data_IF_439980573773
#
_entry.id   IF_439980573773
#
_cell.length_a   1.000
_cell.length_b   1.000
_cell.length_c   1.000
_cell.angle_alpha   90.00
_cell.angle_beta   90.00
_cell.angle_gamma   90.00
#
_symmetry.space_group_name_H-M   'P 1'
#
loop_
_entity.id
_entity.type
_entity.pdbx_description
1 polymer ?
#
# COMPACT_ATOMS: atom_id res chain seq x y z
N UNK A 1 7.46 -14.45 12.49
CA UNK A 1 7.07 -13.18 11.43
C UNK A 1 6.43 -12.50 12.51
N UNK A 2 6.86 -11.21 11.46
CA UNK A 2 6.19 -10.22 12.28
C UNK A 2 4.62 -9.71 11.44
N UNK A 3 3.21 -10.06 12.40
CA UNK A 3 2.18 -9.72 11.55
C UNK A 3 2.01 -8.33 11.30
N UNK A 4 2.82 -7.26 12.19
CA UNK A 4 2.69 -5.55 12.15
C UNK A 4 2.97 -5.61 11.03
N UNK A 5 3.40 -6.15 10.43
CA UNK A 5 4.54 -5.40 8.39
C UNK A 5 3.24 -6.22 7.20
N UNK A 6 1.97 -7.20 7.55
CA UNK A 6 1.19 -7.28 6.52
C UNK A 6 0.07 -6.50 6.29
N UNK A 7 -0.13 -6.35 5.07
CA UNK A 7 -1.16 -5.34 4.82
C UNK A 7 -0.81 -4.60 3.07
N UNK A 8 -1.43 -3.12 2.74
CA UNK A 8 -1.49 -2.98 1.73
C UNK A 8 -0.78 -1.66 2.06
N UNK A 9 0.87 -1.20 0.87
CA UNK A 9 0.95 -0.32 1.11
C UNK A 9 0.69 0.75 -0.46
N UNK A 10 0.65 2.00 -0.12
CA UNK A 10 0.13 2.98 -1.06
C UNK A 10 1.76 3.54 -1.21
N UNK A 11 2.33 3.92 -2.33
CA UNK A 11 3.09 4.65 -3.30
C UNK A 11 2.60 5.91 -3.83
N UNK A 12 2.79 7.07 -2.53
CA UNK A 12 2.06 8.25 -2.80
C UNK A 12 2.34 8.72 -4.45
N UNK A 13 3.58 8.82 -5.11
CA UNK A 13 4.25 9.09 -6.30
C UNK A 13 3.96 8.56 -7.22
N UNK A 14 3.74 7.51 -7.08
CA UNK A 14 3.32 6.76 -8.51
C UNK A 14 1.87 6.55 -8.77
N UNK A 15 1.28 6.73 -7.48
CA UNK A 15 -0.67 6.38 -7.29
C UNK A 15 -0.84 4.84 -7.27
N UNK A 16 0.21 3.84 -7.21
CA UNK A 16 -0.13 2.68 -6.56
C UNK A 16 -0.20 1.99 -5.25
N UNK A 17 -0.82 0.93 -5.49
CA UNK A 17 -0.81 0.36 -4.20
C UNK A 17 -0.72 -1.16 -4.53
N UNK A 18 0.13 -1.91 -3.24
CA UNK A 18 0.50 -3.28 -3.22
C UNK A 18 -0.07 -4.10 -1.87
N UNK A 19 0.07 -5.02 -2.21
CA UNK A 19 -0.27 -6.46 -1.27
C UNK A 19 1.08 -6.87 -0.51
N UNK A 20 1.06 -6.78 0.92
CA UNK A 20 2.11 -7.56 1.30
C UNK A 20 1.37 -8.73 1.97
N UNK A 21 1.89 -9.72 1.93
CA UNK A 21 1.60 -11.18 2.15
C UNK A 21 2.54 -11.78 3.10
N UNK A 22 3.98 -11.32 2.37
CA UNK A 22 5.17 -11.82 3.16
C UNK A 22 6.40 -11.27 3.69
N UNK A 23 6.87 -11.44 4.88
CA UNK A 23 7.49 -10.42 5.68
C UNK A 23 8.86 -10.01 5.46
N UNK A 24 9.35 -11.15 4.66
CA UNK A 24 10.47 -11.08 3.67
C UNK A 24 10.73 -9.67 2.57
N UNK A 25 9.20 -9.26 2.35
CA UNK A 25 9.41 -8.10 1.61
C UNK A 25 8.67 -6.99 1.84
N UNK A 26 8.98 -6.07 2.60
CA UNK A 26 8.48 -4.66 2.71
C UNK A 26 8.74 -3.64 2.05
N UNK A 27 8.26 -2.62 1.52
CA UNK A 27 8.89 -1.67 0.87
C UNK A 27 9.43 -0.85 1.69
N UNK A 28 10.40 -0.12 1.77
CA UNK A 28 10.61 1.01 2.71
C UNK A 28 10.45 2.45 2.94
N UNK A 29 10.41 3.32 3.60
CA UNK A 29 9.89 4.18 4.16
C UNK A 29 10.97 5.31 3.40
N UNK A 30 10.66 6.41 2.72
CA UNK A 30 9.60 7.10 2.72
C UNK A 30 8.57 6.54 1.59
N UNK A 31 9.42 5.92 0.69
CA UNK A 31 8.34 5.79 -0.93
C UNK A 31 6.98 4.37 -0.24
N UNK A 32 7.14 4.34 0.93
CA UNK A 32 5.93 3.46 0.89
C UNK A 32 4.91 3.31 1.78
N UNK A 33 4.00 3.93 2.02
CA UNK A 33 3.29 3.93 3.29
C UNK A 33 2.14 3.11 3.65
N UNK A 34 2.24 2.57 4.15
CA UNK A 34 1.18 1.19 5.32
C UNK A 34 -0.33 2.05 5.38
N UNK A 35 -1.33 1.52 4.42
CA UNK A 35 -2.64 1.97 4.51
C UNK A 35 -3.92 1.28 4.76
N UNK A 36 -3.44 0.35 4.94
CA UNK A 36 -4.20 -1.23 5.58
C UNK A 36 -3.65 -1.70 6.20
N UNK A 37 -3.88 -2.59 7.33
CA UNK A 37 -3.21 -3.54 7.95
C UNK A 37 -4.02 -4.93 7.57
N UNK A 38 -5.32 -4.76 6.88
CA UNK A 38 -5.76 -6.55 6.07
C UNK A 38 -5.25 -6.36 4.89
N UNK A 39 -4.10 -6.99 4.32
CA UNK A 39 -3.94 -7.50 2.73
C UNK A 39 -5.30 -7.70 1.92
N UNK A 40 -6.31 -8.10 2.50
CA UNK A 40 -7.35 -8.66 1.66
C UNK A 40 -8.49 -7.14 1.12
N UNK A 41 -8.11 -6.56 2.13
CA UNK A 41 -8.89 -5.07 1.88
C UNK A 41 -8.90 -4.50 0.50
N UNK A 42 -10.47 -4.07 0.30
CA UNK A 42 -10.57 -3.67 -1.24
C UNK A 42 -10.38 -2.29 -1.45
N UNK A 43 -10.28 -2.20 -3.26
CA UNK A 43 -9.17 -0.78 -3.64
C UNK A 43 -9.83 0.04 -2.96
N UNK A 44 -11.17 -0.03 -2.95
CA UNK A 44 -12.64 0.99 -2.27
C UNK A 44 -11.74 1.53 -0.92
N UNK A 45 -11.90 0.96 -0.31
CA UNK A 45 -11.35 0.73 1.22
C UNK A 45 -10.37 1.56 1.82
N UNK A 46 -9.21 0.43 0.52
CA UNK A 46 -8.10 1.47 0.55
C UNK A 46 -7.81 2.86 -0.06
N UNK A 47 -8.70 3.32 -0.78
CA UNK A 47 -8.97 4.58 -1.28
C UNK A 47 -9.42 5.39 -0.64
N UNK A 48 -10.64 4.77 0.18
CA UNK A 48 -11.27 6.15 1.63
C UNK A 48 -10.04 6.18 2.71
N UNK A 49 -9.24 4.85 3.12
CA UNK A 49 -8.48 5.24 4.11
C UNK A 49 -6.83 6.69 3.46
N UNK A 50 -6.54 6.68 2.34
CA UNK A 50 -5.99 7.26 1.64
C UNK A 50 -6.16 8.65 2.02
N UNK A 51 -7.67 9.02 1.74
CA UNK A 51 -8.54 10.47 1.74
C UNK A 51 -8.52 10.50 3.26
N UNK A 52 -9.03 9.58 3.72
CA UNK A 52 -8.75 10.17 5.40
C UNK A 52 -7.53 10.78 6.46
N UNK A 53 -6.68 9.75 5.63
CA UNK A 53 -5.27 10.57 5.92
C UNK A 53 -4.37 11.22 5.32
N UNK A 54 -5.25 11.42 4.39
CA UNK A 54 -4.76 12.84 3.23
C UNK A 54 -2.92 12.96 2.91
N UNK A 55 -3.06 11.46 2.68
CA UNK A 55 -1.47 10.45 2.04
C UNK A 55 -1.36 10.97 0.61
N UNK A 56 -2.39 11.24 0.05
CA UNK A 56 -2.38 11.89 -1.71
C UNK A 56 -3.23 13.02 -1.92
N UNK A 57 -3.68 13.93 -3.19
CA UNK A 57 -4.08 14.55 -3.41
C UNK A 57 -5.02 14.12 -4.16
N UNK A 58 -4.87 13.11 -5.30
CA UNK A 58 -6.15 12.38 -5.98
C UNK A 58 -5.96 10.31 -5.56
N UNK A 59 -6.88 10.00 -4.59
CA UNK A 59 -7.07 8.76 -4.49
C UNK A 59 -7.93 7.70 -5.36
N UNK A 60 -8.39 8.87 -6.26
CA UNK A 60 -9.44 8.00 -7.09
C UNK A 60 -8.71 7.46 -8.06
N UNK A 61 -7.16 7.81 -8.85
CA UNK A 61 -6.25 7.12 -10.08
C UNK A 61 -5.98 6.03 -9.25
N UNK A 62 -5.62 5.80 -7.81
CA UNK A 62 -4.91 4.61 -7.22
C UNK A 62 -5.50 3.16 -8.02
N UNK A 63 -3.95 2.61 -8.48
CA UNK A 63 -4.59 1.08 -8.88
C UNK A 63 -3.51 0.37 -8.02
N UNK A 64 -3.71 -1.09 -8.55
CA UNK A 64 -2.91 -1.76 -8.09
C UNK A 64 -1.53 -2.21 -8.90
N UNK A 65 -0.69 -1.77 -8.13
CA UNK A 65 0.92 -1.95 -8.68
C UNK A 65 1.38 -3.55 -8.64
N UNK A 66 2.12 -3.99 -9.50
CA UNK A 66 3.14 -4.96 -9.11
C UNK A 66 4.66 -4.62 -8.22
N UNK A 67 4.87 -5.11 -7.15
CA UNK A 67 6.21 -5.35 -6.51
C UNK A 67 6.96 -5.80 -7.92
N UNK A 68 8.15 -4.84 -7.66
CA UNK A 68 9.48 -5.17 -8.60
C UNK A 68 9.88 -6.21 -7.94
N UNK A 69 10.05 -7.62 -8.93
CA UNK A 69 10.45 -8.90 -8.75
C UNK A 69 12.10 -8.17 -8.28
N UNK A 70 13.16 -8.64 -7.12
CA UNK A 70 14.36 -8.49 -6.81
C UNK A 70 14.71 -9.48 -8.22
N UNK A 71 15.51 -8.75 -9.24
CA UNK A 71 16.75 -9.20 -9.44
C UNK A 71 17.83 -9.91 -8.74
#
# INVERSE_FOLDING_TARGET
MDPKKIGIYLNAKEGKVVRITSPYWIPEAPGWVMVANDPNATLLAVRQTIKEKRLMRDASGVTWGSLPLRQ
#
